data_IF_391419812515
#
_entry.id   IF_391419812515
#
_cell.length_a   1.000
_cell.length_b   1.000
_cell.length_c   1.000
_cell.angle_alpha   90.00
_cell.angle_beta   90.00
_cell.angle_gamma   90.00
#
_symmetry.space_group_name_H-M   'P 1'
#
loop_
_entity.id
_entity.type
_entity.pdbx_description
1 polymer ?
#
# COMPACT_ATOMS: atom_id res chain seq x y z
N UNK A 1 4.64 5.61 5.49
CA UNK A 1 5.15 4.79 6.82
C UNK A 1 5.83 6.23 7.68
N UNK A 2 5.46 5.70 8.79
CA UNK A 2 6.17 6.96 9.41
C UNK A 2 7.78 6.54 9.62
N UNK A 3 8.75 7.27 9.94
CA UNK A 3 10.64 7.22 10.02
C UNK A 3 10.35 6.63 11.20
N UNK A 4 11.54 5.67 11.51
CA UNK A 4 11.86 5.47 12.82
C UNK A 4 11.78 6.41 13.49
N UNK A 5 11.36 6.71 15.08
CA UNK A 5 11.99 8.39 15.48
C UNK A 5 13.38 8.28 16.14
N UNK A 6 14.03 7.07 16.60
CA UNK A 6 15.06 7.74 16.68
C UNK A 6 16.48 8.18 15.61
N UNK A 7 15.69 7.83 14.33
CA UNK A 7 16.75 8.22 12.96
C UNK A 7 15.55 8.67 12.24
N UNK A 8 14.82 9.18 12.26
CA UNK A 8 13.89 10.23 11.33
C UNK A 8 14.69 10.62 10.82
N UNK A 9 15.19 12.11 11.59
CA UNK A 9 15.96 13.78 11.01
C UNK A 9 16.92 12.45 10.46
N UNK A 10 17.78 12.35 10.92
CA UNK A 10 18.73 11.18 10.01
C UNK A 10 18.60 10.97 8.65
N UNK A 11 17.66 10.74 8.67
CA UNK A 11 17.32 9.64 7.29
C UNK A 11 16.39 10.91 6.32
N UNK A 12 15.54 11.55 6.96
CA UNK A 12 15.38 12.74 6.30
C UNK A 12 16.31 13.17 6.30
N UNK A 13 17.40 14.04 6.43
CA UNK A 13 18.69 14.90 6.10
C UNK A 13 19.43 13.69 4.57
N UNK A 14 19.57 12.80 4.98
CA UNK A 14 20.52 11.79 4.20
C UNK A 14 19.85 11.66 2.75
N UNK A 15 18.58 11.71 3.02
CA UNK A 15 17.11 11.60 1.59
C UNK A 15 17.72 13.09 0.90
N UNK A 16 17.40 14.08 1.46
CA UNK A 16 17.75 15.47 1.29
C UNK A 16 18.83 15.69 0.33
N UNK A 17 19.99 15.06 1.26
CA UNK A 17 21.71 15.25 0.47
C UNK A 17 21.80 15.00 -0.66
N UNK A 18 20.49 13.92 -0.92
CA UNK A 18 21.04 12.96 -2.78
C UNK A 18 19.48 13.53 -3.79
N UNK A 19 18.93 15.19 -3.17
CA UNK A 19 18.55 15.19 -4.43
C UNK A 19 19.07 15.75 -5.33
N UNK A 20 18.59 15.76 -6.63
CA UNK A 20 19.15 16.43 -7.70
C UNK A 20 19.07 18.58 -7.82
N UNK A 21 19.96 18.82 -8.53
CA UNK A 21 20.27 20.23 -8.57
C UNK A 21 19.05 20.82 -8.53
N UNK A 22 18.21 20.43 -9.54
CA UNK A 22 16.61 21.51 -9.58
C UNK A 22 16.06 21.52 -8.58
N UNK A 23 16.06 20.21 -7.18
CA UNK A 23 15.28 20.44 -6.59
C UNK A 23 15.83 20.53 -5.04
N UNK A 24 17.05 20.69 -5.03
CA UNK A 24 17.81 20.51 -3.58
C UNK A 24 17.59 22.13 -2.67
N UNK A 25 16.83 23.16 -3.45
CA UNK A 25 16.51 24.17 -2.09
C UNK A 25 15.23 23.73 -1.45
N UNK A 26 14.47 22.97 -2.38
CA UNK A 26 13.57 22.30 -1.17
C UNK A 26 13.43 21.96 0.14
N UNK A 27 12.81 22.58 1.15
CA UNK A 27 12.67 21.61 2.18
C UNK A 27 11.84 20.07 2.47
N UNK A 28 12.02 19.32 3.28
CA UNK A 28 11.88 17.94 3.55
C UNK A 28 10.18 18.19 3.61
N UNK A 29 9.35 18.95 3.90
CA UNK A 29 7.71 19.65 4.07
C UNK A 29 7.42 19.72 2.64
N UNK A 30 8.21 20.47 1.73
CA UNK A 30 7.69 20.74 0.37
C UNK A 30 7.39 19.82 -0.38
N UNK A 31 8.05 18.38 0.46
CA UNK A 31 8.28 16.97 -1.05
C UNK A 31 6.64 16.11 -0.37
N UNK A 32 5.90 17.20 0.38
CA UNK A 32 4.76 15.98 0.62
C UNK A 32 3.49 16.79 0.01
N UNK A 33 2.83 16.27 -1.16
CA UNK A 33 1.52 16.34 -1.74
C UNK A 33 0.21 16.78 -0.58
N UNK A 34 0.13 18.11 -0.39
CA UNK A 34 -0.62 18.03 0.68
C UNK A 34 -2.37 17.57 0.94
N UNK A 35 -2.45 17.08 1.37
CA UNK A 35 -3.90 16.75 1.66
C UNK A 35 -4.84 17.19 1.37
N UNK A 36 -6.04 16.71 0.54
CA UNK A 36 -7.07 17.61 0.29
C UNK A 36 -6.76 18.47 -1.04
N UNK A 37 -5.02 18.51 -1.50
CA UNK A 37 -5.01 19.40 -2.93
C UNK A 37 -5.60 18.69 -3.65
N UNK A 38 -5.73 19.55 -4.81
CA UNK A 38 -6.21 19.03 -6.41
C UNK A 38 -5.58 17.91 -6.61
N UNK A 39 -4.17 17.87 -6.65
CA UNK A 39 -3.32 17.49 -7.01
C UNK A 39 -2.99 16.03 -6.26
N UNK A 40 -3.37 16.04 -4.63
CA UNK A 40 -3.45 14.79 -4.01
C UNK A 40 -4.93 13.99 -4.63
N UNK A 41 -5.72 14.58 -4.62
CA UNK A 41 -7.38 14.29 -5.45
C UNK A 41 -7.23 13.31 -6.55
N UNK A 42 -6.17 13.85 -7.47
CA UNK A 42 -6.24 13.61 -8.85
C UNK A 42 -5.26 12.22 -8.90
N UNK A 43 -4.47 12.17 -8.18
CA UNK A 43 -2.75 11.51 -8.51
C UNK A 43 -3.55 10.16 -7.10
N UNK A 44 -4.78 10.13 -6.59
CA UNK A 44 -5.37 8.91 -5.74
C UNK A 44 -6.42 8.52 -6.96
N UNK A 45 -6.61 9.31 -7.51
CA UNK A 45 -8.31 8.98 -8.56
C UNK A 45 -7.25 7.87 -9.15
N UNK A 46 -6.53 8.68 -10.44
CA UNK A 46 -5.54 8.25 -11.15
C UNK A 46 -4.88 6.60 -11.24
N UNK A 47 -4.39 6.28 -9.52
CA UNK A 47 -4.00 5.08 -9.00
C UNK A 47 -5.33 4.42 -9.24
N UNK A 48 -6.71 4.59 -8.32
CA UNK A 48 -7.73 3.45 -8.38
C UNK A 48 -8.04 3.13 -9.85
N UNK A 49 -7.82 4.52 -10.98
CA UNK A 49 -8.33 3.68 -12.15
C UNK A 49 -7.36 2.97 -12.60
N UNK A 50 -5.99 3.59 -12.73
CA UNK A 50 -4.82 2.36 -12.43
C UNK A 50 -4.55 0.55 -12.45
N UNK A 51 -5.09 0.82 -10.83
CA UNK A 51 -5.89 -0.47 -10.07
C UNK A 51 -6.41 -0.89 -11.01
N UNK A 52 -8.09 -0.33 -10.67
CA UNK A 52 -8.93 -1.31 -11.77
C UNK A 52 -9.44 -1.60 -12.68
N UNK A 53 -8.41 -1.13 -14.00
CA UNK A 53 -7.86 -1.25 -15.30
C UNK A 53 -7.17 -2.44 -15.41
N UNK A 54 -6.09 -2.42 -14.55
CA UNK A 54 -4.80 -3.56 -14.85
C UNK A 54 -5.40 -4.35 -14.02
N UNK A 55 -5.12 -4.69 -12.87
CA UNK A 55 -4.85 -5.29 -11.56
C UNK A 55 -6.76 -5.70 -10.96
N UNK A 56 -7.14 -5.19 -10.81
CA UNK A 56 -9.00 -5.84 -10.85
C UNK A 56 -9.35 -7.01 -11.80
N UNK A 57 -9.16 -7.15 -12.71
CA UNK A 57 -9.43 -8.05 -13.78
C UNK A 57 -8.41 -9.18 -13.35
N UNK A 58 -7.81 -9.28 -12.52
CA UNK A 58 -6.79 -10.34 -12.19
C UNK A 58 -7.42 -11.22 -10.68
N UNK A 59 -8.36 -10.63 -10.20
CA UNK A 59 -8.57 -10.87 -9.12
C UNK A 59 -10.12 -11.40 -9.22
N UNK A 60 -10.74 -12.56 -8.42
CA UNK A 60 -12.27 -12.82 -8.10
C UNK A 60 -13.11 -11.46 -7.60
N UNK A 61 -14.47 -11.63 -8.45
CA UNK A 61 -15.53 -10.47 -7.95
C UNK A 61 -15.81 -11.66 -6.34
N UNK A 62 -16.93 -10.04 -5.97
CA UNK A 62 -17.81 -10.67 -4.36
C UNK A 62 -18.41 -11.34 -4.82
N UNK A 63 -18.57 -12.81 -4.56
CA UNK A 63 -19.38 -13.93 -4.17
C UNK A 63 -18.48 -15.17 -5.45
N UNK A 64 -17.35 -14.84 -5.87
CA UNK A 64 -16.43 -16.00 -6.64
C UNK A 64 -15.95 -16.70 -5.37
N UNK A 65 -15.79 -16.40 -4.51
CA UNK A 65 -14.87 -16.82 -3.45
C UNK A 65 -15.50 -18.06 -2.38
N UNK A 66 -15.94 -19.69 -2.73
CA UNK A 66 -16.28 -20.63 -2.10
C UNK A 66 -14.98 -21.49 -1.76
N UNK A 67 -15.47 -22.98 -1.05
CA UNK A 67 -14.77 -23.50 -0.58
C UNK A 67 -13.08 -24.20 -1.56
N UNK A 68 -13.65 -24.02 -2.82
CA UNK A 68 -12.78 -24.22 -3.74
C UNK A 68 -11.84 -23.21 -4.91
N UNK A 69 -12.42 -21.89 -4.22
CA UNK A 69 -12.06 -20.68 -5.16
C UNK A 69 -11.91 -19.41 -3.97
N UNK A 70 -10.95 -18.90 -4.09
CA UNK A 70 -9.91 -17.77 -2.79
C UNK A 70 -9.94 -16.65 -3.69
N UNK A 71 -9.66 -15.75 -2.89
CA UNK A 71 -9.83 -14.09 -3.43
C UNK A 71 -8.18 -13.91 -4.19
N UNK A 72 -7.07 -14.65 -3.86
CA UNK A 72 -6.04 -14.61 -4.81
C UNK A 72 -6.21 -14.85 -6.37
N UNK A 73 -5.36 -14.51 -6.93
CA UNK A 73 -5.54 -14.25 -8.51
C UNK A 73 -6.03 -15.43 -9.36
N UNK A 74 -6.49 -15.03 -10.27
CA UNK A 74 -7.45 -15.77 -11.04
C UNK A 74 -8.80 -17.16 -10.15
N UNK A 75 -8.74 -16.15 -9.14
CA UNK A 75 -9.79 -17.15 -8.29
C UNK A 75 -8.94 -18.13 -7.46
N UNK A 76 -8.00 -18.27 -6.97
CA UNK A 76 -7.21 -19.78 -6.58
C UNK A 76 -7.68 -19.55 -4.93
N UNK A 77 -7.64 -21.10 -4.74
CA UNK A 77 -7.49 -20.92 -3.39
C UNK A 77 -6.44 -21.17 -2.13
N UNK A 78 -5.25 -20.95 -3.37
CA UNK A 78 -4.22 -20.68 -2.38
C UNK A 78 -3.50 -19.56 -3.40
N UNK A 79 -2.49 -19.12 -2.55
CA UNK A 79 -2.02 -17.62 -3.02
C UNK A 79 -0.99 -18.13 -4.04
N UNK A 80 -0.60 -17.02 -4.96
CA UNK A 80 1.09 -17.10 -5.89
C UNK A 80 2.01 -16.33 -5.48
N UNK A 81 3.10 -16.44 -6.06
CA UNK A 81 4.31 -15.15 -5.96
C UNK A 81 3.70 -13.82 -6.44
N UNK A 82 2.73 -13.35 -7.51
CA UNK A 82 2.03 -12.27 -7.81
C UNK A 82 0.89 -11.72 -6.52
N UNK A 83 -0.06 -12.91 -5.88
CA UNK A 83 -0.06 -12.37 -4.81
C UNK A 83 0.69 -11.66 -3.80
N UNK A 84 1.76 -12.14 -3.43
CA UNK A 84 2.47 -11.63 -2.29
C UNK A 84 3.26 -10.39 -2.63
N UNK A 85 3.33 -10.06 -4.05
CA UNK A 85 3.88 -8.82 -4.61
C UNK A 85 2.73 -7.36 -4.46
N UNK A 86 1.50 -7.99 -4.63
CA UNK A 86 0.37 -7.28 -4.41
C UNK A 86 -0.12 -6.78 -2.46
N UNK A 87 -0.26 -7.86 -2.20
CA UNK A 87 -0.11 -8.16 -0.71
C UNK A 87 0.91 -6.82 -0.52
N UNK A 88 2.19 -6.76 -0.61
CA UNK A 88 3.46 -6.35 -0.10
C UNK A 88 2.80 -4.76 -0.23
N UNK A 89 2.85 -4.03 -1.48
CA UNK A 89 1.83 -3.03 -1.65
C UNK A 89 0.95 -2.58 -0.69
N UNK A 90 0.09 -3.81 -0.66
CA UNK A 90 -0.90 -3.47 -0.10
C UNK A 90 -0.46 -2.64 1.54
N UNK A 91 0.28 -3.62 2.13
CA UNK A 91 1.15 -3.80 3.26
C UNK A 91 1.61 -2.35 3.35
N UNK A 92 2.56 -2.14 2.11
CA UNK A 92 3.35 -0.51 2.12
C UNK A 92 1.86 0.51 2.33
N UNK A 93 0.94 0.74 1.26
CA UNK A 93 -0.22 1.62 1.37
C UNK A 93 -1.23 1.47 2.34
N UNK A 94 -0.93 0.74 3.67
CA UNK A 94 -1.80 0.58 4.51
C UNK A 94 -1.22 1.52 5.74
N UNK A 95 0.44 1.44 5.69
CA UNK A 95 1.05 2.68 6.49
C UNK A 95 1.37 3.92 5.86
N UNK A 96 1.12 4.19 4.75
CA UNK A 96 1.19 5.12 3.75
C UNK A 96 0.67 6.40 3.66
N UNK A 97 -0.47 5.53 3.51
CA UNK A 97 -2.02 6.18 3.31
C UNK A 97 -2.86 6.92 4.23
N UNK A 98 -3.44 7.93 4.31
CA UNK A 98 -4.04 8.61 5.52
C UNK A 98 -5.34 7.68 5.28
N UNK A 99 -5.61 7.78 6.55
CA UNK A 99 -6.31 6.16 6.87
C UNK A 99 -8.39 6.37 6.08
N UNK A 100 -8.62 7.88 5.45
CA UNK A 100 -9.70 7.79 4.66
C UNK A 100 -9.54 7.56 3.41
N UNK A 101 -7.93 7.49 2.84
CA UNK A 101 -7.77 6.95 1.65
C UNK A 101 -7.59 5.13 1.61
N UNK A 102 -6.75 4.72 2.80
CA UNK A 102 -6.87 3.58 2.81
C UNK A 102 -7.70 3.08 3.19
N UNK A 103 -8.83 3.16 3.85
CA UNK A 103 -10.51 2.74 4.20
C UNK A 103 -11.47 2.54 2.37
N UNK A 104 -10.83 4.31 1.66
CA UNK A 104 -11.39 3.69 0.44
C UNK A 104 -10.91 2.63 -0.18
N UNK A 105 -9.20 2.86 -0.40
CA UNK A 105 -8.94 1.85 -1.41
C UNK A 105 -9.15 0.21 -0.72
N UNK A 106 -8.72 0.12 0.85
CA UNK A 106 -9.32 -1.31 1.12
C UNK A 106 -11.13 -1.79 0.53
N UNK A 107 -12.19 -0.72 1.03
CA UNK A 107 -13.02 -1.64 1.56
C UNK A 107 -14.15 -1.02 -0.14
N UNK A 108 -13.61 -0.20 -0.66
CA UNK A 108 -14.41 0.54 -1.93
C UNK A 108 -13.74 0.39 -3.35
N UNK A 109 -12.29 0.41 -3.49
CA UNK A 109 -12.36 0.03 -4.96
C UNK A 109 -12.04 -0.90 -4.99
N UNK A 110 -12.52 -1.71 -6.17
CA UNK A 110 -12.40 -2.82 -7.39
C UNK A 110 -13.52 -3.53 -6.65
N UNK A 111 -14.60 -2.86 -5.80
CA UNK A 111 -15.54 -3.75 -5.19
C UNK A 111 -15.14 -4.53 -3.90
N UNK A 112 -13.88 -3.76 -3.20
CA UNK A 112 -13.69 -4.08 -2.11
C UNK A 112 -12.93 -5.42 -2.34
N UNK A 113 -12.04 -5.90 -3.08
CA UNK A 113 -11.13 -7.17 -3.72
C UNK A 113 -10.02 -6.60 -2.73
N UNK A 114 -9.36 -5.50 -3.06
CA UNK A 114 -7.74 -5.16 -1.92
C UNK A 114 -8.03 -5.96 -0.58
N UNK A 115 -9.26 -5.13 0.14
CA UNK A 115 -9.49 -6.21 1.75
C UNK A 115 -9.66 -7.21 1.51
N UNK A 116 -10.27 -8.13 0.82
CA UNK A 116 -10.24 -9.26 0.97
C UNK A 116 -8.79 -9.78 0.88
N UNK A 117 -7.90 -9.72 -0.63
CA UNK A 117 -6.56 -10.25 -0.80
C UNK A 117 -5.80 -9.73 0.54
N UNK A 118 -5.87 -8.52 1.30
CA UNK A 118 -5.05 -8.20 2.00
C UNK A 118 -5.60 -9.16 3.30
N UNK A 119 -6.71 -9.43 3.48
CA UNK A 119 -6.98 -10.14 4.89
C UNK A 119 -6.71 -11.63 4.91
N UNK A 120 -6.79 -12.49 3.12
CA UNK A 120 -6.49 -13.80 3.03
C UNK A 120 -4.61 -13.99 3.32
N UNK A 121 -4.08 -12.85 2.89
CA UNK A 121 -2.62 -12.96 3.05
C UNK A 121 -2.00 -13.09 4.40
N UNK A 122 -2.93 -12.17 5.60
CA UNK A 122 -2.50 -11.97 6.77
C UNK A 122 -1.94 -13.31 7.51
N UNK A 123 -2.35 -14.36 7.01
CA UNK A 123 -1.11 -15.48 7.76
C UNK A 123 0.13 -15.38 7.35
N UNK A 124 0.45 -14.66 6.46
CA UNK A 124 1.94 -14.68 6.06
C UNK A 124 2.54 -13.40 6.28
N UNK A 125 1.90 -12.94 7.50
CA UNK A 125 2.32 -11.30 7.64
C UNK A 125 3.31 -11.22 8.70
N UNK A 126 3.38 -12.33 9.51
CA UNK A 126 4.62 -12.41 10.82
C UNK A 126 5.20 -11.99 10.35
N UNK A 127 6.25 -11.04 11.53
CA UNK A 127 7.76 -10.43 11.67
C UNK A 127 8.54 -11.50 12.59
N UNK A 128 9.31 -11.78 12.93
CA UNK A 128 10.20 -12.06 13.87
C UNK A 128 10.26 -11.36 15.15
N UNK A 129 10.29 -9.86 14.77
CA UNK A 129 10.83 -8.78 16.07
C UNK A 129 12.26 -8.43 15.96
N UNK A 130 12.89 -9.44 15.38
CA UNK A 130 14.54 -8.86 15.34
C UNK A 130 14.99 -7.15 15.41
N UNK A 131 15.56 -6.80 15.92
CA UNK A 131 16.25 -4.90 16.26
C UNK A 131 16.13 -5.00 14.42
N UNK A 132 16.12 -4.20 14.65
CA UNK A 132 15.89 -3.55 13.32
C UNK A 132 14.66 -4.21 11.77
N UNK A 133 14.14 -5.10 12.42
CA UNK A 133 12.85 -5.11 11.71
C UNK A 133 11.57 -4.25 12.14
N UNK A 134 10.79 -3.78 11.57
CA UNK A 134 9.68 -2.99 11.68
C UNK A 134 8.74 -4.12 12.71
N UNK A 135 8.16 -3.51 13.73
CA UNK A 135 7.66 -4.06 15.02
C UNK A 135 6.26 -4.53 14.46
N UNK A 136 5.71 -5.62 15.34
CA UNK A 136 4.50 -6.17 14.89
C UNK A 136 3.56 -5.15 14.85
N UNK A 137 2.46 -5.11 13.77
CA UNK A 137 1.60 -3.92 13.68
C UNK A 137 0.46 -4.66 14.19
N UNK A 138 0.22 -3.91 15.42
CA UNK A 138 -1.51 -3.98 15.34
C UNK A 138 -2.23 -3.68 14.73
#
# INVERSE_FOLDING_TARGET
MPFDPRTAERDKAAMMAHMPDEIKDLAWEDLEVAPGSNARNKMVRDFEAAMDAKLSPCYPGKGGDDDENGPFMGGRASPMYADFIVGGWLQFMRGCLPEPEWDAMRNKWSGGKWGRLFDALNEWTAVDGREGVAPQRR
#
